data_IF_663414880881
#
_entry.id   IF_663414880881
#
_cell.length_a   1.000
_cell.length_b   1.000
_cell.length_c   1.000
_cell.angle_alpha   90.00
_cell.angle_beta   90.00
_cell.angle_gamma   90.00
#
_symmetry.space_group_name_H-M   'P 1'
#
loop_
_entity.id
_entity.type
_entity.pdbx_description
1 polymer ?
#
# COMPACT_ATOMS: atom_id res chain seq x y z
N UNK A 1 12.05 8.26 6.65
CA UNK A 1 11.52 6.58 6.15
C UNK A 1 12.03 5.31 6.92
N UNK A 2 13.19 4.88 6.49
CA UNK A 2 13.69 3.61 7.79
C UNK A 2 13.13 3.66 9.17
N UNK A 3 12.92 4.50 9.94
CA UNK A 3 12.43 4.18 11.44
C UNK A 3 10.96 3.95 10.81
N UNK A 4 10.38 4.26 10.33
CA UNK A 4 8.88 3.90 10.28
C UNK A 4 8.63 2.27 9.20
N UNK A 5 9.74 1.85 8.63
CA UNK A 5 9.75 0.42 8.61
C UNK A 5 10.22 -0.23 9.46
N UNK A 6 11.25 -0.03 10.04
CA UNK A 6 11.93 -0.36 11.57
C UNK A 6 10.62 -1.12 12.39
N UNK A 7 9.53 0.38 12.87
CA UNK A 7 8.65 0.22 13.70
C UNK A 7 8.08 -0.71 13.32
N UNK A 8 7.84 -1.18 11.94
CA UNK A 8 6.66 -2.37 11.17
C UNK A 8 7.55 -3.35 11.68
N UNK A 9 8.63 -3.41 11.46
CA UNK A 9 9.16 -5.09 11.20
C UNK A 9 8.83 -5.26 12.53
N UNK A 10 9.65 -4.65 13.59
CA UNK A 10 9.75 -4.96 14.89
C UNK A 10 8.72 -5.03 15.80
N UNK A 11 7.25 -4.82 15.40
CA UNK A 11 5.98 -4.63 15.71
C UNK A 11 5.44 -5.95 14.64
N UNK A 12 6.02 -7.07 14.22
CA UNK A 12 5.73 -8.21 13.61
C UNK A 12 4.65 -7.84 12.48
N UNK A 13 4.55 -6.63 12.17
CA UNK A 13 4.13 -6.51 10.93
C UNK A 13 4.38 -6.90 9.49
N UNK A 14 3.55 -6.99 8.90
CA UNK A 14 3.89 -7.23 7.72
C UNK A 14 3.85 -5.68 6.29
N UNK A 15 4.83 -5.16 6.21
CA UNK A 15 4.38 -3.99 5.03
C UNK A 15 4.20 -4.26 3.86
N UNK A 16 3.36 -3.50 3.60
CA UNK A 16 2.93 -3.72 1.58
C UNK A 16 2.70 -2.61 1.01
N UNK A 17 3.41 -2.42 0.17
CA UNK A 17 3.47 -0.84 -0.91
C UNK A 17 3.02 -1.47 -2.25
N UNK A 18 2.34 -0.41 -2.92
CA UNK A 18 1.67 -0.35 -4.07
C UNK A 18 2.63 -0.98 -5.40
N UNK A 19 4.02 -1.04 -5.38
CA UNK A 19 4.77 -0.89 -6.73
C UNK A 19 5.73 -0.42 -7.04
N UNK A 20 6.46 -0.30 -8.17
CA UNK A 20 7.60 0.97 -8.35
C UNK A 20 6.92 2.40 -8.39
N UNK A 21 7.36 3.24 -8.67
CA UNK A 21 7.19 4.71 -9.26
C UNK A 21 6.04 5.43 -8.52
N UNK A 22 5.80 5.98 -7.24
CA UNK A 22 5.22 6.38 -6.64
C UNK A 22 3.44 5.74 -5.87
N UNK A 23 4.35 4.56 -5.81
CA UNK A 23 3.36 3.34 -5.06
C UNK A 23 4.30 2.83 -3.58
N UNK A 24 5.50 2.96 -3.83
CA UNK A 24 6.68 2.08 -3.24
C UNK A 24 5.98 1.87 -1.50
N UNK A 25 5.51 2.93 -1.02
CA UNK A 25 5.02 3.07 0.01
C UNK A 25 3.62 3.28 0.64
N UNK A 26 3.29 2.95 -0.40
CA UNK A 26 1.65 3.28 -0.35
C UNK A 26 0.72 4.04 -1.33
N UNK A 27 -0.27 4.33 -1.21
CA UNK A 27 -0.63 5.88 -1.72
C UNK A 27 -0.52 7.06 -1.06
N UNK A 28 0.04 8.26 -1.76
CA UNK A 28 0.31 9.52 -1.60
C UNK A 28 -0.23 10.58 -2.39
N UNK A 29 -0.83 11.93 -1.18
CA UNK A 29 -2.18 12.53 -2.40
C UNK A 29 -1.33 13.90 -2.25
N UNK A 30 -1.73 14.79 -3.69
CA UNK A 30 -1.20 16.49 -3.82
C UNK A 30 -2.25 16.85 -3.59
N UNK A 31 -2.67 17.86 -2.32
CA UNK A 31 -3.58 18.68 -2.28
C UNK A 31 -3.70 19.85 -2.81
N UNK A 32 -2.34 20.38 -3.71
CA UNK A 32 -2.23 20.98 -4.72
C UNK A 32 -2.66 22.64 -4.04
N UNK A 33 -2.52 22.34 -2.60
CA UNK A 33 -2.41 23.73 -1.35
C UNK A 33 -4.08 23.82 -1.80
N UNK A 34 -5.11 23.07 -1.83
CA UNK A 34 -6.32 22.78 -1.67
C UNK A 34 -6.97 22.41 -0.77
N UNK A 35 -5.99 21.63 0.16
CA UNK A 35 -6.62 20.76 1.52
C UNK A 35 -7.43 19.45 0.84
N UNK A 36 -8.39 19.32 1.61
CA UNK A 36 -8.96 18.45 1.67
C UNK A 36 -9.45 17.78 -0.33
N UNK A 37 -10.45 19.03 -0.35
CA UNK A 37 -10.73 19.28 -1.74
C UNK A 37 -9.61 19.25 -2.75
N UNK A 38 -8.49 19.39 -2.99
CA UNK A 38 -7.77 19.20 -4.12
C UNK A 38 -7.07 17.78 -3.77
N UNK A 39 -6.92 17.23 -2.26
CA UNK A 39 -6.35 15.65 -1.75
C UNK A 39 -7.66 15.02 -2.31
N UNK A 40 -8.92 14.87 -2.77
CA UNK A 40 -9.98 14.13 -3.04
C UNK A 40 -9.87 13.95 -4.66
N UNK A 41 -9.35 15.50 -5.24
CA UNK A 41 -9.24 15.31 -7.04
C UNK A 41 -8.09 14.52 -7.50
N UNK A 42 -6.55 14.14 -6.30
CA UNK A 42 -5.92 13.57 -7.11
C UNK A 42 -5.72 12.10 -7.69
N UNK A 43 -6.63 12.13 -8.97
CA UNK A 43 -6.46 10.75 -9.57
C UNK A 43 -5.51 9.80 -9.20
N UNK A 44 -3.72 10.30 -9.58
CA UNK A 44 -2.56 9.46 -9.48
C UNK A 44 -2.90 8.84 -8.17
N UNK A 45 -3.25 9.84 -7.02
CA UNK A 45 -2.60 9.53 -5.64
C UNK A 45 -3.76 8.39 -5.50
N UNK A 46 -5.34 8.75 -5.61
CA UNK A 46 -6.34 7.35 -5.50
C UNK A 46 -5.89 6.04 -6.59
N UNK A 47 -5.09 6.45 -7.85
CA UNK A 47 -4.65 5.31 -8.55
C UNK A 47 -3.59 4.37 -7.66
N UNK A 48 -2.35 5.28 -7.02
CA UNK A 48 -1.84 4.32 -6.10
C UNK A 48 -1.90 3.72 -5.29
N UNK A 49 -3.32 4.24 -3.90
CA UNK A 49 -4.23 4.29 -2.62
C UNK A 49 -4.48 2.65 -3.65
N UNK A 50 -5.43 2.70 -4.78
CA UNK A 50 -6.05 1.34 -5.25
C UNK A 50 -4.87 0.28 -5.48
N UNK A 51 -4.07 0.48 -6.09
CA UNK A 51 -2.51 -0.30 -6.37
C UNK A 51 -2.50 -0.87 -4.77
N UNK A 52 -1.79 -0.14 -3.83
CA UNK A 52 -1.69 -0.56 -2.36
C UNK A 52 -2.60 -1.35 -1.57
N UNK A 53 -3.98 -1.05 -1.76
CA UNK A 53 -5.05 -1.92 -1.26
C UNK A 53 -5.18 -3.22 -2.21
N UNK A 54 -5.43 -3.45 -2.99
CA UNK A 54 -5.23 -4.17 -3.92
C UNK A 54 -3.82 -5.28 -3.31
N UNK A 55 -2.98 -4.98 -3.58
CA UNK A 55 -1.96 -5.77 -3.25
C UNK A 55 -1.84 -6.07 -1.80
N UNK A 56 -2.01 -5.53 -0.63
CA UNK A 56 -2.61 -6.04 0.61
C UNK A 56 -3.45 -6.88 0.84
N UNK A 57 -4.87 -6.69 0.16
CA UNK A 57 -5.51 -7.98 -0.38
C UNK A 57 -5.01 -9.25 -0.73
N UNK A 58 -4.25 -8.72 -1.75
CA UNK A 58 -3.54 -10.46 -1.95
C UNK A 58 -2.13 -11.39 -1.29
N UNK A 59 -1.67 -10.25 -0.11
CA UNK A 59 -0.94 -10.12 0.70
C UNK A 59 -1.82 -11.03 2.07
N UNK A 60 -2.95 -10.70 2.46
CA UNK A 60 -3.87 -11.17 3.18
C UNK A 60 -4.26 -12.64 2.89
N UNK A 61 -4.85 -13.18 1.33
CA UNK A 61 -4.80 -14.41 1.09
C UNK A 61 -3.85 -15.25 1.24
N UNK A 62 -2.50 -14.95 0.96
CA UNK A 62 -0.79 -15.69 0.96
C UNK A 62 -0.99 -15.99 2.61
N UNK A 63 -1.21 -14.91 3.84
CA UNK A 63 -1.18 -15.10 4.98
C UNK A 63 -2.12 -15.76 5.38
N UNK A 64 -3.14 -16.19 4.84
CA UNK A 64 -4.36 -17.11 5.16
C UNK A 64 -4.03 -18.26 5.06
N UNK A 65 -3.18 -18.55 3.65
CA UNK A 65 -2.74 -19.72 3.45
C UNK A 65 -4.00 -20.06 1.52
N UNK A 66 -4.33 -18.77 1.09
CA UNK A 66 -5.23 -18.97 0.73
C UNK A 66 -4.74 -18.94 -0.68
N UNK A 67 -4.93 -19.18 -1.82
CA UNK A 67 -3.88 -19.08 -2.87
C UNK A 67 -2.41 -20.03 -2.92
N UNK A 68 -2.37 -20.43 -2.25
CA UNK A 68 -0.92 -21.36 -2.16
C UNK A 68 -1.13 -21.89 -3.44
N UNK A 69 -0.06 -22.58 -4.21
CA UNK A 69 -0.13 -23.54 -5.45
C UNK A 69 -0.53 -24.93 -4.00
N UNK A 70 -1.91 -25.63 -4.83
CA UNK A 70 -1.52 -26.94 -3.84
C UNK A 70 -0.97 -28.05 -4.46
N UNK A 71 0.13 -28.35 -3.22
CA UNK A 71 1.13 -29.31 -3.72
C UNK A 71 0.53 -30.50 -4.03
N UNK A 72 1.43 -30.45 -5.80
CA UNK A 72 1.19 -31.80 -6.51
C UNK A 72 1.39 -33.01 -5.75
#
# INVERSE_FOLDING_TARGET
>A
LQSIHHFYIISEMIPVGGGSFGANLGGTFWSQDRMAEGAAEDEEGLRSMRKTMNRMMKMLEVVRGENLPKKG
#
